data_IF_560317977551
#
_entry.id   IF_560317977551
#
_cell.length_a   1.000
_cell.length_b   1.000
_cell.length_c   1.000
_cell.angle_alpha   90.00
_cell.angle_beta   90.00
_cell.angle_gamma   90.00
#
_symmetry.space_group_name_H-M   'P 1'
#
loop_
_entity.id
_entity.type
_entity.pdbx_description
1 polymer ?
#
# COMPACT_ATOMS: atom_id res chain seq x y z
N UNK A 1 -38.77 -2.49 26.00
CA UNK A 1 -38.83 -2.69 24.89
C UNK A 1 -40.23 -3.33 24.24
N UNK A 2 -40.68 -2.81 22.97
CA UNK A 2 -41.72 -3.37 22.84
C UNK A 2 -41.53 -5.08 22.23
N UNK A 3 -42.41 -5.69 22.20
CA UNK A 3 -42.35 -7.42 22.77
C UNK A 3 -42.43 -7.88 21.23
N UNK A 4 -42.73 -7.06 19.90
CA UNK A 4 -42.56 -7.09 18.57
C UNK A 4 -41.92 -6.33 17.80
N UNK A 5 -40.83 -6.44 17.16
CA UNK A 5 -39.86 -5.32 16.34
C UNK A 5 -41.19 -5.37 15.26
N UNK A 6 -41.28 -3.57 14.87
CA UNK A 6 -42.07 -2.84 14.05
C UNK A 6 -41.01 -2.30 13.31
N UNK A 7 -41.52 -2.19 11.70
CA UNK A 7 -40.85 -1.34 10.83
C UNK A 7 -41.07 0.12 11.36
N UNK A 8 -42.15 0.40 11.96
CA UNK A 8 -41.99 1.84 12.71
C UNK A 8 -41.56 1.98 13.59
N UNK A 9 -41.30 0.58 15.11
CA UNK A 9 -40.87 1.03 16.16
C UNK A 9 -38.81 1.12 15.59
N UNK A 10 -38.09 0.24 14.31
CA UNK A 10 -36.86 0.64 14.12
C UNK A 10 -36.76 2.23 13.10
N UNK A 11 -37.88 2.38 12.76
CA UNK A 11 -38.16 3.73 12.11
C UNK A 11 -37.44 4.97 13.40
N UNK A 12 -38.11 5.24 14.35
CA UNK A 12 -38.16 5.43 15.86
C UNK A 12 -37.38 5.47 16.09
N UNK A 13 -36.28 4.44 16.31
CA UNK A 13 -35.34 4.27 16.87
C UNK A 13 -34.06 4.67 16.46
N UNK A 14 -34.20 4.86 14.81
CA UNK A 14 -33.00 5.36 13.98
C UNK A 14 -33.67 7.23 14.13
N UNK A 15 -34.29 7.16 14.18
CA UNK A 15 -34.97 9.04 14.24
C UNK A 15 -34.24 9.66 15.57
N UNK A 16 -34.80 8.67 16.93
CA UNK A 16 -34.07 9.11 18.48
C UNK A 16 -32.64 9.22 18.41
N UNK A 17 -31.92 8.45 17.90
CA UNK A 17 -30.75 8.09 17.65
C UNK A 17 -30.04 9.92 16.69
N UNK A 18 -30.59 9.94 15.56
CA UNK A 18 -30.50 11.00 14.79
C UNK A 18 -30.58 12.32 15.28
N UNK A 19 -31.61 12.77 16.33
CA UNK A 19 -32.06 13.76 16.84
C UNK A 19 -31.07 13.69 18.24
N UNK A 20 -30.81 12.64 19.11
CA UNK A 20 -29.35 12.72 19.95
C UNK A 20 -28.79 13.58 19.23
N UNK A 21 -28.02 13.44 18.59
CA UNK A 21 -26.79 14.18 17.89
C UNK A 21 -26.88 15.18 17.38
N UNK A 22 -27.96 16.12 17.41
CA UNK A 22 -28.68 17.23 16.79
C UNK A 22 -29.33 17.24 15.28
N UNK A 23 -29.09 16.53 14.92
CA UNK A 23 -29.85 16.21 13.25
C UNK A 23 -31.63 15.98 13.25
N UNK A 24 -31.85 17.01 12.37
CA UNK A 24 -33.24 16.50 12.33
C UNK A 24 -34.06 15.75 11.04
N UNK A 25 -33.32 15.09 10.82
CA UNK A 25 -33.29 14.02 9.32
C UNK A 25 -34.05 12.80 9.65
N UNK A 26 -34.96 12.81 8.73
CA UNK A 26 -35.64 11.66 8.44
C UNK A 26 -34.65 10.34 7.97
N UNK A 27 -35.07 9.33 8.88
CA UNK A 27 -34.41 8.33 8.83
C UNK A 27 -34.13 7.52 7.06
N UNK A 28 -34.51 8.00 5.87
CA UNK A 28 -34.88 8.14 4.68
C UNK A 28 -33.44 8.83 4.07
N UNK A 29 -32.99 9.75 4.99
CA UNK A 29 -31.62 10.40 4.56
C UNK A 29 -30.35 9.21 4.32
N UNK A 30 -30.04 8.48 5.57
CA UNK A 30 -29.17 7.49 5.68
C UNK A 30 -29.67 6.25 4.37
N UNK A 31 -30.74 6.38 3.74
CA UNK A 31 -30.48 5.69 2.80
C UNK A 31 -30.17 6.10 1.18
N UNK A 32 -30.74 7.46 1.03
CA UNK A 32 -30.00 8.34 0.00
C UNK A 32 -28.56 8.20 -0.04
N UNK A 33 -27.93 8.63 1.57
CA UNK A 33 -26.32 9.01 1.41
C UNK A 33 -25.54 7.45 1.03
N UNK A 34 -26.27 6.27 1.37
CA UNK A 34 -25.58 4.41 1.20
C UNK A 34 -25.93 4.57 -0.16
N UNK A 35 -26.97 4.69 -1.07
CA UNK A 35 -27.28 4.81 -2.57
C UNK A 35 -26.07 5.74 -3.16
N UNK A 36 -25.90 7.08 -2.55
CA UNK A 36 -24.89 7.84 -3.30
C UNK A 36 -23.63 7.68 -3.11
N UNK A 37 -23.28 7.34 -1.69
CA UNK A 37 -21.65 6.14 -1.70
C UNK A 37 -21.27 5.16 -2.41
N UNK A 38 -22.22 4.12 -2.64
CA UNK A 38 -21.98 3.25 -3.42
C UNK A 38 -21.60 3.27 -4.83
N UNK A 39 -22.93 4.61 -5.52
CA UNK A 39 -22.72 4.93 -6.68
C UNK A 39 -21.05 5.67 -6.98
N UNK A 40 -20.77 6.16 -5.86
CA UNK A 40 -18.81 6.67 -5.98
C UNK A 40 -18.15 4.99 -5.96
N UNK A 41 -18.49 4.00 -5.14
CA UNK A 41 -18.09 2.90 -5.06
C UNK A 41 -17.92 2.24 -6.75
N UNK A 42 -19.06 2.52 -6.89
CA UNK A 42 -19.44 1.75 -8.13
C UNK A 42 -18.33 2.23 -9.62
N UNK A 43 -18.38 4.01 -9.17
CA UNK A 43 -17.25 4.76 -10.40
C UNK A 43 -15.97 4.12 -10.05
N UNK A 44 -15.53 3.00 -8.86
CA UNK A 44 -14.42 2.97 -8.76
C UNK A 44 -14.31 1.44 -9.04
N UNK A 45 -14.93 0.73 -9.72
CA UNK A 45 -15.40 -0.52 -9.87
C UNK A 45 -15.07 -1.71 -8.64
N UNK A 46 -15.68 -1.03 -7.59
CA UNK A 46 -15.56 -1.80 -6.41
C UNK A 46 -16.91 -2.62 -5.97
N UNK A 47 -18.22 -2.38 -6.57
CA UNK A 47 -19.36 -2.57 -6.59
C UNK A 47 -20.38 -2.72 -8.25
N UNK A 48 -20.45 -3.13 -8.40
CA UNK A 48 -21.38 -3.71 -9.30
C UNK A 48 -22.88 -3.13 -9.22
N UNK A 49 -23.62 -2.59 -10.07
CA UNK A 49 -24.62 -1.51 -10.23
C UNK A 49 -25.89 -2.67 -9.72
N UNK A 50 -25.86 -3.78 -9.97
CA UNK A 50 -26.71 -5.08 -9.00
C UNK A 50 -26.93 -5.34 -7.82
N UNK A 51 -25.63 -5.26 -7.50
CA UNK A 51 -25.29 -5.44 -5.92
C UNK A 51 -25.71 -4.03 -5.06
N UNK A 52 -25.41 -3.04 -5.85
CA UNK A 52 -26.14 -1.90 -5.28
C UNK A 52 -28.06 -1.72 -5.35
N UNK A 53 -27.70 -2.09 -6.23
CA UNK A 53 -29.24 -1.97 -6.81
C UNK A 53 -30.13 -2.99 -5.85
N UNK A 54 -29.71 -4.70 -5.16
CA UNK A 54 -29.92 -5.67 -4.96
C UNK A 54 -30.59 -4.74 -2.64
N UNK A 55 -29.11 -4.08 -2.53
CA UNK A 55 -29.08 -3.54 -1.52
C UNK A 55 -30.54 -2.53 -1.04
N UNK A 56 -30.38 -2.18 -2.05
CA UNK A 56 -31.31 -0.59 -2.45
C UNK A 56 -32.69 -1.52 -1.85
N UNK A 57 -32.83 -3.05 -2.34
CA UNK A 57 -33.98 -3.63 -2.29
C UNK A 57 -34.86 -2.56 -3.56
N UNK A 58 -34.22 -2.53 -4.53
CA UNK A 58 -35.23 -1.86 -5.77
C UNK A 58 -35.42 -3.35 -6.66
N UNK A 59 -36.47 -3.42 -7.43
CA UNK A 59 -36.59 -4.37 -7.85
C UNK A 59 -35.97 -4.43 -9.33
N UNK A 60 -34.76 -4.79 -9.53
CA UNK A 60 -33.68 -5.19 -10.70
C UNK A 60 -34.65 -5.12 -12.13
N UNK A 61 -34.02 -5.48 -13.23
CA UNK A 61 -34.60 -5.79 -14.14
C UNK A 61 -34.42 -7.65 -13.87
N UNK A 62 -35.90 -7.48 -14.96
CA UNK A 62 -36.11 -8.98 -15.80
C UNK A 62 -34.74 -10.32 -15.37
N UNK A 63 -33.74 -9.53 -16.10
CA UNK A 63 -33.03 -10.72 -15.85
C UNK A 63 -31.58 -10.61 -14.65
N UNK A 64 -32.42 -10.30 -13.41
CA UNK A 64 -32.18 -10.10 -11.89
C UNK A 64 -32.61 -11.88 -11.85
N UNK A 65 -33.64 -12.35 -12.40
CA UNK A 65 -34.64 -13.31 -12.07
C UNK A 65 -33.34 -14.71 -12.68
N UNK A 66 -32.61 -14.32 -12.85
CA UNK A 66 -31.55 -15.72 -13.38
C UNK A 66 -30.33 -16.27 -12.51
N UNK A 67 -29.63 -14.61 -11.75
CA UNK A 67 -28.91 -14.54 -10.65
C UNK A 67 -29.29 -14.80 -9.55
N UNK A 68 -30.39 -13.60 -8.82
CA UNK A 68 -30.28 -12.97 -7.52
C UNK A 68 -31.65 -13.38 -7.57
N UNK A 69 -33.10 -13.94 -7.71
CA UNK A 69 -34.29 -14.30 -7.69
C UNK A 69 -34.78 -15.46 -7.33
N UNK A 70 -34.14 -16.67 -7.45
CA UNK A 70 -34.39 -18.10 -7.03
C UNK A 70 -34.32 -18.13 -6.10
N UNK A 71 -35.21 -17.43 -5.28
CA UNK A 71 -35.80 -17.51 -3.52
C UNK A 71 -34.65 -17.40 -2.84
N UNK A 72 -33.39 -17.94 -3.04
CA UNK A 72 -31.86 -17.87 -2.49
C UNK A 72 -30.78 -17.91 -3.13
N UNK A 73 -29.95 -16.74 -3.05
CA UNK A 73 -28.79 -16.45 -3.44
C UNK A 73 -28.06 -17.82 -3.56
N UNK A 74 -26.99 -18.28 -4.48
CA UNK A 74 -25.89 -19.04 -4.49
C UNK A 74 -24.84 -18.26 -3.62
N UNK A 75 -24.27 -18.92 -2.34
CA UNK A 75 -23.08 -19.18 -1.62
C UNK A 75 -21.88 -18.46 -2.35
N UNK A 76 -21.75 -18.47 -3.36
CA UNK A 76 -20.76 -18.01 -4.12
C UNK A 76 -21.18 -16.43 -4.57
N UNK A 77 -22.29 -15.95 -4.47
CA UNK A 77 -22.56 -14.92 -5.13
C UNK A 77 -22.75 -14.03 -3.72
N UNK A 78 -23.52 -14.42 -2.92
CA UNK A 78 -23.76 -13.95 -0.94
C UNK A 78 -21.62 -13.48 -1.01
N UNK A 79 -21.37 -14.28 -1.04
CA UNK A 79 -19.67 -14.11 -0.79
C UNK A 79 -19.23 -13.30 -1.46
N UNK A 80 -19.29 -12.82 -2.66
CA UNK A 80 -18.60 -11.85 -3.55
C UNK A 80 -19.44 -10.27 -3.42
N UNK A 81 -20.84 -10.60 -3.04
CA UNK A 81 -21.32 -9.13 -2.45
C UNK A 81 -20.86 -8.89 -1.25
N UNK A 82 -20.18 -10.04 -0.16
CA UNK A 82 -19.67 -9.37 0.78
C UNK A 82 -19.07 -8.83 1.01
N UNK A 83 -17.76 -9.62 0.08
CA UNK A 83 -16.31 -9.15 -0.38
C UNK A 83 -16.39 -7.31 -1.37
N UNK A 84 -17.74 -7.26 -2.00
CA UNK A 84 -18.02 -5.95 -2.77
C UNK A 84 -18.48 -5.04 -1.48
N UNK A 85 -18.79 -5.41 -0.60
CA UNK A 85 -19.55 -4.35 0.20
C UNK A 85 -18.21 -3.98 1.17
N UNK A 86 -17.22 -4.94 1.53
CA UNK A 86 -16.33 -4.76 2.02
C UNK A 86 -15.02 -3.44 1.72
N UNK A 87 -14.95 -3.69 0.38
CA UNK A 87 -13.73 -3.11 -0.62
C UNK A 87 -14.50 -1.65 -0.42
N UNK A 88 -15.94 -1.36 -0.26
CA UNK A 88 -16.40 -0.38 -0.67
C UNK A 88 -16.65 0.69 1.08
N UNK A 89 -16.33 -0.40 2.03
CA UNK A 89 -16.33 0.22 3.38
C UNK A 89 -15.59 1.86 3.35
N UNK A 90 -14.58 2.17 2.87
CA UNK A 90 -13.95 3.08 2.57
C UNK A 90 -15.19 4.66 2.75
N UNK A 91 -16.15 4.26 1.23
CA UNK A 91 -17.43 5.58 1.20
C UNK A 91 -18.25 5.40 1.75
N UNK A 92 -17.95 4.27 2.63
CA UNK A 92 -19.72 3.90 3.94
C UNK A 92 -19.06 4.54 5.16
N UNK A 93 -18.25 4.31 6.30
CA UNK A 93 -17.83 4.90 6.73
C UNK A 93 -16.78 5.80 7.04
N UNK A 94 -17.29 7.13 8.40
CA UNK A 94 -16.86 8.08 8.64
C UNK A 94 -15.51 8.48 9.33
N UNK A 95 -15.47 6.84 9.73
CA UNK A 95 -13.85 6.63 10.17
C UNK A 95 -12.95 5.77 8.57
N UNK A 96 -12.18 6.60 8.01
CA UNK A 96 -11.56 5.69 7.15
C UNK A 96 -10.57 4.78 8.10
N UNK A 97 -10.75 3.36 8.03
CA UNK A 97 -9.70 2.73 8.38
C UNK A 97 -8.34 2.34 8.07
N UNK A 98 -7.13 3.09 8.38
CA UNK A 98 -5.69 3.48 8.29
C UNK A 98 -5.78 2.44 6.89
N UNK A 99 -5.61 3.04 5.94
CA UNK A 99 -5.93 2.47 4.45
C UNK A 99 -5.34 1.37 3.82
N UNK A 100 -5.66 0.15 4.02
CA UNK A 100 -4.57 -1.04 3.05
C UNK A 100 -4.10 -0.10 2.24
N UNK A 101 -4.34 0.81 1.24
CA UNK A 101 -3.21 1.07 0.31
C UNK A 101 -1.73 1.95 1.28
N UNK A 102 -1.95 2.75 2.63
CA UNK A 102 -0.94 3.41 3.03
C UNK A 102 -0.37 2.21 3.75
N UNK A 103 -0.74 0.89 4.62
CA UNK A 103 -0.53 -0.01 5.04
C UNK A 103 0.70 -0.79 4.05
N UNK A 104 0.16 -1.04 2.70
CA UNK A 104 1.23 -1.41 2.06
C UNK A 104 1.90 -0.49 1.56
N UNK A 105 2.19 0.78 1.53
CA UNK A 105 3.34 1.44 1.26
C UNK A 105 4.04 1.46 2.20
N UNK A 106 3.35 1.09 3.01
CA UNK A 106 4.49 1.30 4.34
C UNK A 106 4.85 0.14 4.56
N UNK A 107 4.17 -1.27 4.39
CA UNK A 107 4.73 -2.76 4.30
C UNK A 107 6.11 -2.70 3.16
N UNK A 108 5.72 -2.17 1.96
CA UNK A 108 6.36 -1.89 0.87
C UNK A 108 7.95 -1.60 1.37
N UNK A 109 7.78 -0.02 1.56
CA UNK A 109 9.12 0.38 2.04
C UNK A 109 9.67 0.09 3.14
N UNK A 110 9.61 -0.71 4.32
CA UNK A 110 9.50 -1.56 5.18
C UNK A 110 11.10 -2.52 4.77
N UNK A 111 9.84 -3.29 3.56
CA UNK A 111 11.11 -4.66 2.95
C UNK A 111 11.80 -4.09 1.91
N UNK A 112 12.06 -3.02 1.27
CA UNK A 112 12.88 -2.38 0.61
C UNK A 112 13.97 -1.98 1.16
N UNK A 113 13.67 -1.12 2.60
CA UNK A 113 14.85 -0.93 3.68
C UNK A 113 15.65 -2.09 4.20
N UNK A 114 14.64 -3.55 4.36
CA UNK A 114 15.57 -4.30 4.77
C UNK A 114 16.40 -4.86 3.65
N UNK A 115 15.99 -5.00 2.11
CA UNK A 115 17.03 -5.32 1.20
C UNK A 115 18.13 -5.03 0.71
N UNK A 116 17.77 -2.98 1.28
CA UNK A 116 19.28 -2.25 1.47
C UNK A 116 19.95 -2.62 2.55
N UNK A 117 19.67 -3.26 3.63
CA UNK A 117 20.63 -3.82 4.40
C UNK A 117 20.68 -2.62 5.88
N UNK A 118 19.44 -2.49 5.81
CA UNK A 118 18.60 -2.18 7.15
C UNK A 118 18.40 -2.67 8.11
N UNK A 119 18.78 -3.27 9.64
CA UNK A 119 18.06 -3.81 10.79
C UNK A 119 17.09 -4.01 11.08
N UNK A 120 15.92 -4.73 11.39
CA UNK A 120 14.49 -4.08 12.31
C UNK A 120 15.00 -3.42 13.05
N UNK A 121 15.82 -3.14 14.13
CA UNK A 121 15.85 -2.21 14.72
C UNK A 121 15.77 -0.69 14.41
N UNK A 122 17.18 -0.58 12.98
CA UNK A 122 16.95 0.91 12.48
C UNK A 122 15.64 0.98 11.82
N UNK A 123 14.93 0.18 11.14
CA UNK A 123 13.86 0.41 10.47
C UNK A 123 12.88 0.88 11.68
N UNK A 124 12.95 0.57 12.46
CA UNK A 124 11.43 0.73 13.65
C UNK A 124 11.78 2.14 14.33
N UNK A 125 13.02 2.88 13.76
CA UNK A 125 13.35 4.47 14.86
C UNK A 125 12.92 5.32 13.60
N UNK A 126 12.32 4.52 12.19
CA UNK A 126 11.60 5.63 10.82
C UNK A 126 10.86 5.80 11.01
N UNK A 127 10.24 6.74 11.00
CA UNK A 127 8.87 7.20 10.51
C UNK A 127 8.34 6.94 9.44
N UNK A 128 8.26 5.84 8.32
CA UNK A 128 8.21 5.65 7.53
C UNK A 128 7.22 6.16 6.64
N UNK A 129 5.93 6.38 7.72
CA UNK A 129 4.34 6.65 7.55
C UNK A 129 4.97 8.13 6.56
N UNK A 130 5.28 9.46 7.45
CA UNK A 130 5.17 10.35 7.00
C UNK A 130 6.69 10.72 5.66
N UNK A 131 7.27 9.75 5.49
CA UNK A 131 8.51 9.84 4.86
C UNK A 131 7.79 10.29 3.20
N UNK A 132 8.42 11.82 2.89
CA UNK A 132 8.17 11.58 1.04
C UNK A 132 8.98 10.61 0.16
N UNK A 133 8.78 10.69 -0.77
CA UNK A 133 9.33 9.50 -1.19
C UNK A 133 10.49 9.83 -2.11
N UNK A 134 11.04 11.64 -2.30
CA UNK A 134 12.60 12.04 -2.82
C UNK A 134 13.11 10.71 -1.21
N UNK A 135 12.93 11.22 -0.13
CA UNK A 135 13.49 11.39 1.12
C UNK A 135 14.07 9.92 1.50
N UNK A 136 12.71 9.13 1.16
CA UNK A 136 13.09 7.77 1.18
C UNK A 136 14.03 6.97 0.13
N UNK A 137 14.03 7.54 -1.28
CA UNK A 137 14.91 6.92 -1.93
C UNK A 137 16.21 7.38 -1.70
N UNK A 138 16.36 8.44 -1.34
CA UNK A 138 17.72 8.88 -0.70
C UNK A 138 18.38 8.12 0.54
N UNK A 139 17.57 7.16 1.44
CA UNK A 139 17.82 6.72 2.64
C UNK A 139 18.23 5.62 1.95
N UNK A 140 17.94 4.74 1.01
CA UNK A 140 18.13 3.25 0.58
C UNK A 140 19.25 3.79 -0.50
N UNK A 141 19.46 4.60 -1.31
CA UNK A 141 20.44 4.99 -2.16
C UNK A 141 21.71 4.77 -1.46
N UNK A 142 21.66 5.70 -0.19
CA UNK A 142 23.10 6.08 0.62
C UNK A 142 23.31 4.57 1.40
N UNK A 143 21.92 4.03 1.50
CA UNK A 143 22.27 2.49 2.19
C UNK A 143 23.57 1.95 1.46
N UNK A 144 23.00 1.36 -0.01
CA UNK A 144 23.39 0.87 -0.85
C UNK A 144 24.57 1.21 -1.35
N UNK A 145 24.52 2.59 -1.64
CA UNK A 145 26.17 3.45 -2.05
C UNK A 145 27.07 3.88 -0.93
N UNK A 146 26.66 3.29 0.41
CA UNK A 146 28.02 3.31 1.48
C UNK A 146 27.90 1.89 1.35
N UNK A 147 27.77 0.83 0.92
CA UNK A 147 27.82 -0.17 1.10
C UNK A 147 28.62 -0.94 -0.56
N UNK A 148 28.53 0.35 -1.32
CA UNK A 148 29.31 0.33 -2.63
C UNK A 148 30.71 0.16 -1.86
N UNK A 149 31.66 -1.03 -1.64
CA UNK A 149 33.01 -1.42 -1.65
C UNK A 149 33.44 -0.43 -2.94
N UNK A 150 33.94 0.27 -2.82
CA UNK A 150 34.83 0.77 -4.13
C UNK A 150 36.14 -0.38 -4.05
N UNK A 151 36.70 -1.39 -3.41
CA UNK A 151 37.29 -2.58 -3.25
C UNK A 151 36.81 -3.48 -3.67
N UNK A 152 37.02 -4.20 -4.56
CA UNK A 152 35.77 -5.57 -5.18
C UNK A 152 37.61 -6.32 -5.08
N UNK A 153 38.24 -6.21 -3.91
CA UNK A 153 39.16 -7.17 -3.92
C UNK A 153 40.06 -7.23 -5.21
N UNK A 154 40.01 -6.91 -6.53
CA UNK A 154 40.82 -7.16 -7.65
C UNK A 154 40.82 -6.46 -8.21
N UNK A 155 39.85 -5.13 -8.09
CA UNK A 155 40.22 -3.57 -8.19
C UNK A 155 39.98 -2.61 -7.45
N UNK A 156 40.35 -1.36 -7.49
CA UNK A 156 40.06 -0.27 -6.85
C UNK A 156 39.69 1.38 -7.52
N UNK A 157 39.06 1.47 -6.90
CA UNK A 157 38.89 2.68 -7.38
C UNK A 157 39.71 3.73 -6.45
N UNK A 158 40.69 4.71 -7.35
CA UNK A 158 41.79 6.03 -6.67
C UNK A 158 41.21 6.70 -6.95
N UNK A 159 41.94 8.53 -6.50
CA UNK A 159 41.68 9.56 -7.23
C UNK A 159 43.40 9.46 -7.72
N UNK A 160 43.33 10.65 -9.16
CA UNK A 160 44.08 10.43 -10.37
C UNK A 160 45.73 10.96 -9.36
N UNK A 161 45.23 11.62 -8.07
CA UNK A 161 46.68 12.13 -7.82
C UNK A 161 47.57 10.77 -6.66
N UNK A 162 46.58 9.60 -6.30
CA UNK A 162 47.12 8.46 -5.80
C UNK A 162 47.35 7.71 -6.56
N UNK A 163 47.58 7.36 -8.41
CA UNK A 163 47.46 6.64 -9.23
C UNK A 163 48.73 6.32 -9.31
N UNK A 164 50.07 7.04 -8.90
CA UNK A 164 51.31 7.27 -9.33
C UNK A 164 51.94 5.55 -7.99
N UNK A 165 51.51 6.16 -6.59
CA UNK A 165 51.68 5.29 -5.73
C UNK A 165 50.95 3.83 -5.94
N UNK A 166 50.22 3.82 -6.43
CA UNK A 166 49.62 2.19 -6.91
C UNK A 166 49.98 1.48 -7.83
N UNK A 167 50.96 2.31 -8.67
CA UNK A 167 51.95 1.99 -10.16
C UNK A 167 53.11 1.34 -9.51
N UNK A 168 53.54 2.23 -8.91
CA UNK A 168 54.72 1.78 -7.85
C UNK A 168 54.47 0.67 -7.05
N UNK A 169 53.51 0.60 -6.87
CA UNK A 169 53.28 -0.95 -5.97
C UNK A 169 52.76 -2.18 -6.55
N UNK A 170 52.96 -2.00 -8.01
CA UNK A 170 52.53 -3.59 -8.77
C UNK A 170 51.14 -3.59 -9.28
N UNK A 171 50.04 -2.40 -8.87
CA UNK A 171 49.27 -2.21 -9.36
C UNK A 171 48.89 -1.53 -10.89
N UNK A 172 48.08 -2.48 -11.73
CA UNK A 172 48.19 -2.18 -13.03
C UNK A 172 46.55 -1.35 -13.36
N UNK A 173 46.93 -0.10 -14.09
CA UNK A 173 45.86 0.53 -14.45
C UNK A 173 45.02 -0.10 -15.96
N UNK A 174 43.51 0.69 -15.52
CA UNK A 174 42.40 0.04 -15.99
C UNK A 174 41.72 0.62 -17.03
N UNK A 175 41.46 1.74 -15.82
CA UNK A 175 40.18 3.23 -16.95
C UNK A 175 40.08 3.94 -15.76
N UNK A 176 39.83 5.03 -16.50
CA UNK A 176 39.92 6.46 -16.13
C UNK A 176 38.00 6.97 -16.07
N UNK A 177 37.77 7.36 -14.83
CA UNK A 177 36.32 7.75 -14.25
C UNK A 177 36.34 9.11 -14.69
N UNK A 178 34.85 9.68 -14.66
CA UNK A 178 34.53 11.54 -14.42
C UNK A 178 34.67 11.80 -12.96
N UNK A 179 35.14 12.47 -12.98
CA UNK A 179 35.29 13.79 -11.58
C UNK A 179 36.71 13.24 -11.27
N UNK A 180 38.04 12.92 -11.90
CA UNK A 180 39.84 12.39 -11.11
C UNK A 180 39.79 11.25 -10.74
N UNK A 181 38.63 10.38 -10.77
CA UNK A 181 39.46 8.93 -10.77
C UNK A 181 39.58 7.81 -11.39
N UNK A 182 40.25 6.65 -10.90
CA UNK A 182 40.53 6.06 -12.02
C UNK A 182 40.77 4.82 -10.89
N UNK A 183 40.43 3.77 -11.99
CA UNK A 183 40.38 2.31 -11.34
C UNK A 183 41.61 1.78 -11.96
N UNK A 184 42.69 0.93 -10.72
CA UNK A 184 43.58 0.17 -10.78
C UNK A 184 42.80 -1.15 -10.69
N UNK A 185 44.00 -2.01 -11.01
CA UNK A 185 44.00 -3.45 -10.71
C UNK A 185 44.91 -3.94 -9.43
N UNK A 186 44.75 -4.11 -8.00
CA UNK A 186 45.64 -5.23 -7.33
C UNK A 186 45.86 -6.51 -7.90
N UNK A 187 47.53 -6.42 -7.68
CA UNK A 187 47.94 -7.37 -8.09
C UNK A 187 47.79 -8.68 -7.07
N UNK A 188 46.96 -10.10 -7.70
CA UNK A 188 47.03 -11.07 -6.28
C UNK A 188 47.76 -11.81 -6.04
N UNK A 189 48.42 -11.86 -4.79
CA UNK A 189 49.45 -11.91 -4.07
C UNK A 189 49.48 -13.52 -4.50
N UNK A 190 50.24 -14.35 -5.26
CA UNK A 190 50.03 -16.12 -5.43
C UNK A 190 50.87 -16.25 -4.42
N UNK A 191 50.66 -16.96 -3.43
CA UNK A 191 51.87 -17.41 -2.40
C UNK A 191 52.73 -18.40 -3.49
N UNK A 192 54.02 -18.27 -3.37
CA UNK A 192 55.05 -18.81 -4.03
C UNK A 192 55.05 -20.41 -3.47
N UNK A 193 54.37 -21.50 -3.71
CA UNK A 193 54.62 -22.90 -2.70
C UNK A 193 56.11 -23.62 -3.26
N UNK A 194 56.59 -23.21 -2.70
CA UNK A 194 57.90 -24.14 -2.30
C UNK A 194 57.68 -25.35 -1.83
#
# INVERSE_FOLDING_TARGET
MKTFVRATSIGDAIRQAIRRVGFNWRPYVLRAYFDTQLMLAESKGLVIRDYRQFWMGHKGDIENRYTTNKCRLPEDVIEDMREAYRRSQEYLQTTRPETSREKLVEEFRRQLLLVAGFSQDEISRIDITNLTDEEFQDLVRKRLLGNANPDCGTQKVVNLNELEKYLENGSEYVATLPDKKVIVKLQSYMPIRL
#
